data_IF_402142815222
#
_entry.id   IF_402142815222
#
_cell.length_a   1.000
_cell.length_b   1.000
_cell.length_c   1.000
_cell.angle_alpha   90.00
_cell.angle_beta   90.00
_cell.angle_gamma   90.00
#
_symmetry.space_group_name_H-M   'P 1'
#
loop_
_entity.id
_entity.type
_entity.pdbx_description
1 polymer ?
#
# COMPACT_ATOMS: atom_id res chain seq x y z
N UNK A 1 14.54 18.36 7.63
CA UNK A 1 13.57 19.49 8.84
C UNK A 1 12.98 18.49 9.50
N UNK A 2 12.55 19.09 10.81
CA UNK A 2 11.47 19.18 11.95
C UNK A 2 10.58 19.46 11.52
N UNK A 3 9.26 18.24 11.77
CA UNK A 3 8.28 18.24 11.43
C UNK A 3 7.24 19.74 11.94
N UNK A 4 7.27 20.40 11.33
CA UNK A 4 6.62 21.68 11.62
C UNK A 4 5.17 21.73 12.87
N UNK A 5 5.39 22.47 13.66
CA UNK A 5 4.18 22.28 14.55
C UNK A 5 3.82 23.78 14.42
N UNK A 6 2.34 23.77 14.48
CA UNK A 6 1.81 24.87 14.92
C UNK A 6 0.39 24.67 15.49
N UNK A 7 -0.24 25.93 16.16
CA UNK A 7 -1.13 25.99 16.88
C UNK A 7 -2.55 25.88 15.99
N UNK A 8 -3.68 25.03 16.74
CA UNK A 8 -5.16 24.86 16.30
C UNK A 8 -5.96 25.27 17.27
N UNK A 9 -7.23 25.65 16.68
CA UNK A 9 -8.15 25.42 17.43
C UNK A 9 -9.03 24.06 17.33
N UNK A 10 -8.74 23.32 18.30
CA UNK A 10 -9.78 21.91 18.33
C UNK A 10 -11.42 22.12 18.29
N UNK A 11 -11.69 20.84 18.29
CA UNK A 11 -13.19 20.78 18.32
C UNK A 11 -14.26 21.25 19.51
N UNK A 12 -13.29 21.64 20.63
CA UNK A 12 -13.61 21.69 22.10
C UNK A 12 -13.36 23.06 22.21
N UNK A 13 -12.95 23.99 21.00
CA UNK A 13 -12.68 25.16 21.16
C UNK A 13 -11.32 25.63 21.89
N UNK A 14 -10.47 24.58 22.23
CA UNK A 14 -9.19 24.96 22.63
C UNK A 14 -7.27 24.92 21.91
N UNK A 15 -6.79 25.56 22.24
CA UNK A 15 -5.75 26.07 21.33
C UNK A 15 -4.61 25.00 21.81
N UNK A 16 -4.34 24.08 20.56
CA UNK A 16 -3.35 23.01 20.81
C UNK A 16 -2.27 22.93 19.81
N UNK A 17 -1.47 22.51 20.03
CA UNK A 17 -0.42 22.10 19.41
C UNK A 17 -0.51 20.65 18.05
N UNK A 18 -0.49 20.70 16.94
CA UNK A 18 -0.63 19.94 16.21
C UNK A 18 0.48 19.60 15.40
N UNK A 19 1.06 18.62 14.82
CA UNK A 19 1.77 18.53 14.00
C UNK A 19 1.56 18.69 12.51
N UNK A 20 2.44 19.30 11.68
CA UNK A 20 1.92 19.86 9.95
C UNK A 20 2.50 19.44 8.97
N UNK A 21 2.28 18.01 8.75
CA UNK A 21 3.17 17.09 7.42
C UNK A 21 2.59 17.58 6.20
N UNK A 22 3.82 17.90 5.77
CA UNK A 22 3.93 17.98 4.00
C UNK A 22 3.58 16.70 2.76
N UNK A 23 4.01 15.65 3.61
CA UNK A 23 3.05 14.43 3.88
C UNK A 23 2.13 13.95 4.76
N UNK A 24 1.24 13.33 4.24
CA UNK A 24 0.35 12.55 4.96
C UNK A 24 0.16 11.17 4.27
N UNK A 25 0.36 10.27 5.67
CA UNK A 25 0.13 8.81 4.87
C UNK A 25 -1.08 8.34 5.58
N UNK A 26 -1.91 7.99 4.83
CA UNK A 26 -3.71 8.17 5.50
C UNK A 26 -4.25 7.09 5.91
N UNK A 27 -3.35 5.65 5.90
CA UNK A 27 -4.04 4.49 5.86
C UNK A 27 -3.23 3.31 6.79
N UNK A 28 -2.41 3.70 7.39
CA UNK A 28 -1.52 2.87 8.42
C UNK A 28 -1.93 2.23 9.59
N UNK A 29 -3.18 3.13 10.40
CA UNK A 29 -3.99 2.17 11.37
C UNK A 29 -4.51 1.44 10.89
N UNK A 30 -5.80 1.89 9.87
CA UNK A 30 -6.64 1.28 9.31
C UNK A 30 -6.60 1.21 8.22
N UNK A 31 -7.21 1.01 6.78
CA UNK A 31 -7.50 1.01 5.59
C UNK A 31 -9.08 2.43 5.55
N UNK A 32 -8.36 3.33 5.44
CA UNK A 32 -9.22 4.66 5.33
C UNK A 32 -10.28 5.00 4.13
N UNK A 33 -9.46 4.66 2.48
CA UNK A 33 -10.07 4.33 1.84
C UNK A 33 -11.45 3.44 1.86
N UNK A 34 -11.32 2.42 2.37
CA UNK A 34 -12.12 1.48 2.42
C UNK A 34 -13.83 1.68 3.31
N UNK A 35 -12.93 2.42 5.24
CA UNK A 35 -13.74 2.18 5.90
C UNK A 35 -14.46 3.57 6.68
N UNK A 36 -13.17 4.94 6.13
CA UNK A 36 -13.52 6.10 6.91
C UNK A 36 -13.31 7.15 5.69
N UNK A 37 -13.86 7.20 4.30
CA UNK A 37 -13.66 7.99 3.23
C UNK A 37 -14.07 9.41 3.42
N UNK A 38 -15.77 9.21 3.79
CA UNK A 38 -16.00 10.64 4.80
C UNK A 38 -15.78 10.96 5.82
N UNK A 39 -15.07 10.48 6.65
CA UNK A 39 -14.48 10.50 7.76
C UNK A 39 -13.40 12.03 7.64
N UNK A 40 -12.23 11.43 6.94
CA UNK A 40 -11.41 11.59 6.24
C UNK A 40 -11.05 12.95 5.58
N UNK A 41 -12.46 13.29 4.84
CA UNK A 41 -12.88 14.54 3.87
C UNK A 41 -13.60 15.72 4.61
N UNK A 42 -14.18 15.24 5.71
CA UNK A 42 -14.72 16.17 6.68
C UNK A 42 -13.47 17.03 8.00
N UNK A 43 -12.80 15.45 8.05
CA UNK A 43 -11.18 16.09 9.06
C UNK A 43 -10.86 17.04 7.93
N UNK A 44 -10.26 16.60 6.81
CA UNK A 44 -9.38 17.55 5.79
C UNK A 44 -10.43 19.20 5.31
N UNK A 45 -11.68 18.90 5.47
CA UNK A 45 -12.53 20.46 5.51
C UNK A 45 -11.90 21.30 6.44
N UNK A 46 -11.98 20.67 7.93
CA UNK A 46 -12.09 20.88 9.26
C UNK A 46 -10.46 21.63 9.30
N UNK A 47 -9.38 21.29 8.53
CA UNK A 47 -8.11 21.17 8.37
C UNK A 47 -7.25 20.44 9.46
N UNK A 48 -7.79 20.07 10.28
CA UNK A 48 -7.18 18.78 11.06
C UNK A 48 -7.67 17.10 11.55
N UNK A 49 -7.06 16.45 11.95
CA UNK A 49 -7.54 15.40 12.38
C UNK A 49 -7.05 14.95 14.06
N UNK A 50 -7.24 14.69 14.71
CA UNK A 50 -6.80 13.55 16.15
C UNK A 50 -6.71 12.25 16.04
N UNK A 51 -4.93 11.74 15.99
CA UNK A 51 -4.41 10.51 15.70
C UNK A 51 -3.97 10.03 17.48
N UNK A 52 -4.42 8.60 17.67
CA UNK A 52 -3.65 8.19 18.78
C UNK A 52 -3.13 7.27 18.37
N UNK A 53 -1.86 7.18 19.14
CA UNK A 53 -0.85 6.63 19.18
C UNK A 53 -0.94 5.22 19.34
N UNK A 54 -1.29 3.61 18.36
CA UNK A 54 -1.61 2.42 18.51
C UNK A 54 -0.86 1.88 19.74
N UNK A 55 0.31 2.21 19.92
CA UNK A 55 1.49 1.83 21.01
C UNK A 55 1.06 1.99 22.45
N UNK A 56 0.90 3.69 22.68
CA UNK A 56 0.80 4.05 23.97
C UNK A 56 -0.62 4.88 24.14
N UNK A 57 -1.44 4.80 23.44
CA UNK A 57 -2.57 5.29 23.33
C UNK A 57 -2.55 7.37 23.29
N UNK A 58 -1.33 7.66 23.23
CA UNK A 58 -0.95 9.17 22.97
C UNK A 58 -2.13 9.93 21.87
N UNK A 59 -2.61 10.48 22.54
CA UNK A 59 -3.31 11.64 21.46
C UNK A 59 -2.68 13.01 20.95
N UNK A 60 -2.01 12.88 19.82
CA UNK A 60 -1.68 13.64 18.80
C UNK A 60 -2.80 14.65 18.02
N UNK A 61 -2.59 15.70 17.57
CA UNK A 61 -3.45 16.64 16.29
C UNK A 61 -2.37 16.47 15.05
N UNK A 62 -2.82 16.31 14.15
CA UNK A 62 -2.42 16.55 12.64
C UNK A 62 -3.01 17.17 11.95
N UNK A 63 -1.94 18.37 11.34
CA UNK A 63 -3.16 19.57 10.66
C UNK A 63 -3.10 19.30 9.14
N UNK A 64 -3.67 19.59 8.71
CA UNK A 64 -3.20 19.45 6.82
C UNK A 64 -3.17 21.01 6.07
N UNK A 65 -2.47 21.66 6.82
CA UNK A 65 -2.36 23.09 6.73
C UNK A 65 -1.12 23.01 5.64
N UNK A 66 0.26 22.62 6.09
CA UNK A 66 1.22 21.89 4.89
C UNK A 66 1.01 21.00 3.77
N UNK A 67 -0.20 20.09 3.80
CA UNK A 67 0.07 19.08 3.53
C UNK A 67 0.06 19.40 1.68
N UNK A 68 1.07 18.50 1.05
CA UNK A 68 0.97 18.58 -0.14
C UNK A 68 0.53 17.28 -1.15
N UNK A 69 0.82 16.24 0.00
CA UNK A 69 0.47 14.65 -0.62
C UNK A 69 0.22 13.56 -0.02
N UNK A 70 -1.02 13.50 0.03
CA UNK A 70 -1.53 12.39 0.83
C UNK A 70 -1.36 10.35 0.00
N UNK A 71 -0.67 9.81 0.89
CA UNK A 71 -0.91 8.25 0.16
C UNK A 71 -1.95 7.49 0.59
N UNK A 72 -2.20 6.74 -0.09
CA UNK A 72 -3.57 5.89 0.54
C UNK A 72 -3.14 4.69 0.01
N UNK A 73 -2.88 3.47 1.25
CA UNK A 73 -3.40 2.17 1.35
C UNK A 73 -4.18 1.37 1.93
N UNK A 74 -5.01 0.47 0.83
CA UNK A 74 -6.13 0.38 0.87
C UNK A 74 -6.36 -0.98 0.20
N UNK A 75 -7.34 -2.26 0.19
CA UNK A 75 -7.95 -3.19 -0.42
C UNK A 75 -9.40 -3.01 -1.22
N UNK A 76 -9.63 -1.74 -0.89
CA UNK A 76 -11.21 -1.61 -1.76
C UNK A 76 -10.77 -0.29 -1.32
N UNK A 77 -11.01 0.42 -2.83
CA UNK A 77 -10.65 1.94 -3.22
C UNK A 77 -12.32 2.60 -3.62
N UNK A 78 -13.46 1.38 -3.75
CA UNK A 78 -14.42 2.44 -4.31
C UNK A 78 -15.35 3.41 -3.50
N UNK A 79 -14.79 3.13 -2.13
CA UNK A 79 -15.83 4.33 -1.52
C UNK A 79 -14.82 5.69 -1.26
N UNK A 80 -13.55 5.84 -1.59
CA UNK A 80 -13.13 7.13 -1.47
C UNK A 80 -13.34 7.40 -2.98
N UNK A 81 -13.78 7.01 -4.04
CA UNK A 81 -13.64 7.92 -5.12
C UNK A 81 -14.44 9.27 -5.67
N UNK A 82 -15.70 8.68 -4.89
CA UNK A 82 -16.55 10.12 -5.22
C UNK A 82 -15.55 11.43 -4.38
N UNK A 83 -14.95 11.53 -4.11
CA UNK A 83 -14.16 12.59 -2.88
C UNK A 83 -13.11 13.23 -3.73
N UNK A 84 -12.67 12.33 -4.08
CA UNK A 84 -11.04 12.46 -4.57
C UNK A 84 -11.09 13.74 -4.99
N UNK A 85 -12.04 14.10 -6.07
CA UNK A 85 -11.80 16.03 -6.17
C UNK A 85 -11.95 16.99 -5.51
N UNK A 86 -12.01 16.47 -4.09
CA UNK A 86 -12.02 17.34 -2.96
C UNK A 86 -10.52 17.71 -3.06
N UNK A 87 -9.70 16.48 -2.93
CA UNK A 87 -8.09 16.72 -2.80
C UNK A 87 -7.52 17.52 -4.15
N UNK A 88 -7.85 16.90 -5.46
CA UNK A 88 -8.18 18.54 -6.41
C UNK A 88 -7.68 19.84 -6.16
N UNK A 89 -9.25 20.12 -5.76
CA UNK A 89 -9.67 21.15 -5.53
C UNK A 89 -8.64 21.94 -4.45
N UNK A 90 -8.16 21.26 -3.96
CA UNK A 90 -7.32 21.55 -2.47
C UNK A 90 -5.70 22.29 -3.26
N UNK A 91 -5.44 21.49 -4.30
CA UNK A 91 -3.83 20.75 -4.74
C UNK A 91 -3.47 20.27 -4.41
N UNK A 92 -3.79 19.42 -3.38
CA UNK A 92 -3.19 18.20 -2.77
C UNK A 92 -3.40 16.88 -3.89
N UNK A 93 -1.84 16.41 -3.81
CA UNK A 93 -1.71 15.86 -4.70
C UNK A 93 -1.75 14.45 -4.20
N UNK A 94 -1.91 13.19 -4.86
CA UNK A 94 -2.12 11.98 -4.03
C UNK A 94 -1.96 10.82 -4.76
N UNK A 95 -2.02 9.47 -4.39
CA UNK A 95 -1.75 8.19 -5.13
C UNK A 95 -1.79 7.18 -3.68
N UNK A 96 -2.00 6.03 -4.55
CA UNK A 96 -2.96 4.74 -4.24
C UNK A 96 -2.04 3.62 -4.22
N UNK A 97 -1.59 2.96 -3.27
CA UNK A 97 -1.12 1.90 -2.89
C UNK A 97 -2.21 0.55 -2.69
N UNK A 98 -2.89 -0.22 -3.81
CA UNK A 98 -3.75 -0.79 -3.66
C UNK A 98 -3.44 -2.59 -3.75
N UNK A 99 -3.93 -3.30 -2.37
CA UNK A 99 -3.32 -4.51 -2.76
C UNK A 99 -4.21 -5.34 -2.90
N UNK A 100 -4.27 -6.17 -3.92
CA UNK A 100 -5.27 -6.85 -5.07
C UNK A 100 -4.38 -8.15 -4.70
N UNK A 101 -4.22 -8.96 -3.88
CA UNK A 101 -4.01 -10.27 -3.48
C UNK A 101 -5.19 -11.43 -3.96
N UNK A 102 -4.99 -12.62 -4.07
CA UNK A 102 -5.92 -13.95 -4.53
C UNK A 102 -5.85 -14.94 -3.74
N UNK A 103 -6.43 -14.69 -2.42
CA UNK A 103 -6.42 -15.21 -1.29
C UNK A 103 -8.09 -16.14 -0.36
N UNK A 104 -8.57 -15.68 -1.42
CA UNK A 104 -10.25 -16.34 -0.88
C UNK A 104 -10.62 -17.57 -0.40
N UNK A 105 -10.05 -18.83 -1.49
CA UNK A 105 -9.83 -19.74 -1.15
C UNK A 105 -9.30 -20.42 0.03
N UNK A 106 -8.46 -20.01 0.94
CA UNK A 106 -7.42 -19.91 1.51
C UNK A 106 -8.07 -19.38 3.10
N UNK A 107 -9.43 -18.35 2.59
CA UNK A 107 -10.01 -17.69 4.05
C UNK A 107 -9.16 -16.38 4.40
N UNK A 108 -8.15 -16.25 3.78
CA UNK A 108 -7.24 -15.19 4.58
C UNK A 108 -7.44 -13.48 4.12
N UNK A 109 -9.06 -13.84 3.04
CA UNK A 109 -9.39 -12.20 3.16
C UNK A 109 -10.82 -12.61 2.70
N UNK A 110 -11.55 -13.12 3.86
CA UNK A 110 -12.85 -12.83 4.00
C UNK A 110 -13.87 -11.85 4.08
N UNK A 111 -13.40 -10.74 4.08
CA UNK A 111 -14.40 -9.54 4.02
C UNK A 111 -13.71 -8.55 2.89
N UNK A 112 -13.23 -8.90 1.91
CA UNK A 112 -12.87 -8.35 0.43
C UNK A 112 -13.93 -9.32 -0.35
N UNK A 113 -14.47 -8.28 -2.19
CA UNK A 113 -14.97 -8.76 -2.84
C UNK A 113 -13.95 -9.77 -3.52
N UNK A 114 -14.91 -10.06 -4.86
CA UNK A 114 -13.98 -10.91 -5.72
C UNK A 114 -12.67 -10.69 -6.40
N UNK A 115 -11.73 -11.15 -6.63
CA UNK A 115 -10.47 -10.67 -7.72
C UNK A 115 -11.22 -9.96 -8.76
N UNK A 116 -12.09 -10.35 -9.34
CA UNK A 116 -12.59 -9.35 -10.56
C UNK A 116 -13.16 -8.15 -10.36
N UNK A 117 -13.93 -7.86 -8.95
CA UNK A 117 -14.81 -6.89 -8.43
C UNK A 117 -13.45 -5.89 -8.39
N UNK A 118 -12.67 -6.30 -7.62
CA UNK A 118 -11.80 -5.51 -6.95
C UNK A 118 -10.71 -5.20 -8.36
N UNK A 119 -10.17 -5.80 -9.28
CA UNK A 119 -9.57 -5.57 -10.84
C UNK A 119 -10.59 -4.35 -11.43
N UNK A 120 -11.77 -4.43 -11.67
CA UNK A 120 -13.16 -3.67 -11.96
C UNK A 120 -12.67 -2.02 -11.21
N UNK A 121 -12.45 -2.23 -9.78
CA UNK A 121 -12.27 -1.06 -9.22
C UNK A 121 -10.96 -0.70 -9.38
N UNK A 122 -9.86 -1.19 -9.50
CA UNK A 122 -8.63 -0.68 -9.46
C UNK A 122 -8.59 -0.32 -10.88
N UNK A 123 -8.99 -0.96 -12.31
CA UNK A 123 -9.45 -0.14 -13.09
C UNK A 123 -9.92 1.06 -13.16
N UNK A 124 -11.10 1.18 -12.41
CA UNK A 124 -11.87 2.41 -12.33
C UNK A 124 -11.16 3.76 -11.51
N UNK A 125 -10.18 3.14 -10.62
CA UNK A 125 -9.37 4.11 -9.76
C UNK A 125 -8.40 4.67 -10.55
N UNK A 126 -7.77 3.53 -11.65
CA UNK A 126 -6.72 4.43 -12.24
C UNK A 126 -6.99 5.02 -13.72
N UNK A 127 -8.12 4.57 -14.29
CA UNK A 127 -8.74 5.51 -15.13
C UNK A 127 -9.21 7.50 -15.09
N UNK A 128 -9.47 7.04 -13.50
CA UNK A 128 -9.69 8.71 -12.89
C UNK A 128 -8.64 9.39 -12.52
N UNK A 129 -7.38 9.00 -11.59
CA UNK A 129 -6.28 9.33 -11.49
C UNK A 129 -5.07 9.74 -12.20
N UNK A 130 -5.17 8.58 -13.49
CA UNK A 130 -3.63 8.13 -14.62
C UNK A 130 -2.83 6.89 -13.53
N UNK A 131 -2.49 5.91 -14.29
CA UNK A 131 -1.81 4.79 -13.83
C UNK A 131 -1.01 4.50 -12.95
N UNK A 132 0.47 6.32 -13.36
CA UNK A 132 0.82 6.12 -12.91
C UNK A 132 1.02 6.23 -11.01
N UNK A 133 -0.07 6.88 -10.78
CA UNK A 133 -0.38 6.83 -9.77
C UNK A 133 -1.24 5.90 -8.70
N UNK A 134 -1.81 4.90 -9.23
CA UNK A 134 -2.02 3.79 -8.85
C UNK A 134 -1.17 2.07 -8.65
N UNK A 135 -0.46 1.84 -7.82
CA UNK A 135 0.19 1.21 -7.71
C UNK A 135 -0.09 -0.46 -6.85
N UNK A 136 -0.10 -1.08 -7.83
CA UNK A 136 -0.19 -2.66 -7.40
C UNK A 136 0.00 -2.90 -6.34
N UNK A 137 -0.37 -3.83 -5.24
CA UNK A 137 0.74 -4.63 -4.10
C UNK A 137 0.23 -5.97 -4.25
N UNK A 138 0.56 -7.12 -4.30
CA UNK A 138 0.25 -8.39 -4.01
C UNK A 138 1.57 -8.46 -3.12
N UNK A 139 0.39 -8.40 -1.73
CA UNK A 139 1.56 -7.92 -0.69
C UNK A 139 0.89 -8.76 0.76
N UNK A 140 0.89 -9.63 2.06
CA UNK A 140 2.37 -10.48 1.47
C UNK A 140 1.94 -11.36 0.60
N UNK A 141 3.42 -12.24 0.03
CA UNK A 141 3.83 -13.80 -0.60
C UNK A 141 3.15 -14.81 0.95
N UNK A 142 2.34 -15.14 0.67
CA UNK A 142 2.83 -16.71 1.40
C UNK A 142 2.74 -18.24 1.36
N UNK A 143 3.40 -18.67 1.61
CA UNK A 143 3.42 -20.14 1.34
C UNK A 143 2.18 -20.98 2.21
N UNK A 144 1.60 -22.55 1.41
CA UNK A 144 0.86 -22.45 2.23
C UNK A 144 0.99 -24.04 1.81
N UNK A 145 0.14 -24.96 2.69
CA UNK A 145 0.56 -26.41 2.01
C UNK A 145 -0.41 -26.95 0.67
N UNK A 146 -1.54 -25.71 0.30
CA UNK A 146 -2.13 -25.81 -1.01
C UNK A 146 -1.67 -24.41 -1.92
N UNK A 147 -0.27 -23.66 -1.63
CA UNK A 147 0.13 -22.87 -2.30
C UNK A 147 1.57 -22.72 -1.89
N UNK A 148 2.07 -23.72 -3.35
CA UNK A 148 3.27 -23.21 -3.70
C UNK A 148 3.77 -21.74 -4.32
N UNK A 149 5.60 -21.79 -4.44
CA UNK A 149 5.74 -20.93 -5.50
C UNK A 149 4.90 -20.38 -7.10
N UNK A 150 5.18 -21.65 -7.46
CA UNK A 150 4.22 -21.50 -9.23
C UNK A 150 3.27 -21.14 -9.04
N UNK A 151 2.47 -21.55 -7.70
CA UNK A 151 0.57 -21.11 -7.52
C UNK A 151 0.49 -19.41 -7.28
N UNK A 152 1.65 -18.81 -6.44
CA UNK A 152 1.83 -17.66 -6.58
C UNK A 152 2.15 -16.65 -7.89
N UNK A 153 3.04 -17.75 -8.12
CA UNK A 153 3.35 -16.85 -9.80
C UNK A 153 2.30 -16.82 -10.51
N UNK A 154 1.37 -17.83 -10.60
CA UNK A 154 0.25 -17.92 -11.71
C UNK A 154 -0.90 -16.76 -11.53
N UNK A 155 -1.02 -16.87 -9.95
CA UNK A 155 -1.96 -15.80 -9.57
C UNK A 155 -1.84 -14.42 -9.67
N UNK A 156 -0.29 -13.96 -9.80
CA UNK A 156 0.02 -12.94 -9.88
C UNK A 156 0.24 -12.46 -11.77
N UNK A 157 0.52 -13.60 -12.25
CA UNK A 157 0.61 -13.68 -13.78
C UNK A 157 -1.45 -13.34 -14.06
N UNK A 158 -1.93 -14.22 -13.50
CA UNK A 158 -3.91 -13.72 -13.86
C UNK A 158 -4.21 -12.37 -13.74
N UNK A 159 -3.35 -12.00 -12.46
CA UNK A 159 -4.19 -10.89 -12.37
C UNK A 159 -3.44 -9.72 -13.01
N UNK A 160 -1.90 -9.69 -12.87
CA UNK A 160 -0.82 -8.77 -13.83
C UNK A 160 -1.56 -8.50 -15.19
N UNK A 161 -1.98 -9.57 -15.88
CA UNK A 161 -2.40 -9.56 -17.23
C UNK A 161 -3.97 -8.53 -17.30
N UNK A 162 -4.84 -8.71 -16.12
CA UNK A 162 -5.98 -7.70 -16.49
C UNK A 162 -6.03 -6.89 -15.67
N UNK A 163 -4.72 -6.11 -14.92
CA UNK A 163 -3.85 -4.90 -15.02
C UNK A 163 -2.90 -4.22 -15.80
N UNK A 164 -2.98 -4.92 -17.01
CA UNK A 164 -2.08 -4.71 -18.30
C UNK A 164 -2.38 -3.13 -18.41
N UNK A 165 -1.73 -1.74 -18.88
CA UNK A 165 -2.38 -0.91 -18.97
C UNK A 165 -2.93 0.40 -17.89
N UNK A 166 -3.04 -0.11 -16.76
CA UNK A 166 -3.79 0.26 -15.27
C UNK A 166 -2.50 0.65 -14.38
N UNK A 167 -1.76 -0.18 -14.29
CA UNK A 167 -0.21 0.49 -13.65
C UNK A 167 0.76 0.42 -13.89
N UNK A 168 1.56 1.06 -13.38
CA UNK A 168 3.03 0.79 -13.95
C UNK A 168 3.93 0.41 -12.81
N UNK A 169 3.52 0.19 -11.93
CA UNK A 169 4.48 -0.59 -10.66
C UNK A 169 3.82 -1.71 -9.89
N UNK A 170 4.17 -3.29 -9.95
CA UNK A 170 3.98 -3.91 -8.80
C UNK A 170 4.90 -4.13 -7.69
N UNK A 171 4.25 -4.12 -6.46
CA UNK A 171 5.18 -4.33 -5.42
C UNK A 171 4.92 -5.32 -4.74
N UNK A 172 5.50 -6.07 -4.12
CA UNK A 172 5.53 -7.39 -3.19
C UNK A 172 6.01 -7.37 -1.87
N UNK A 173 6.06 -8.57 -1.01
CA UNK A 173 6.81 -8.84 0.20
C UNK A 173 6.30 -9.96 0.77
N UNK A 174 7.84 -10.76 1.09
CA UNK A 174 7.45 -12.14 1.86
C UNK A 174 6.71 -12.03 3.05
N UNK A 175 5.50 -12.90 3.88
CA UNK A 175 5.50 -12.66 4.97
C UNK A 175 6.04 -12.75 5.84
N UNK A 176 6.31 -12.32 7.04
CA UNK A 176 7.23 -12.13 8.31
C UNK A 176 6.34 -12.62 8.86
N UNK A 177 6.42 -13.95 9.26
CA UNK A 177 5.65 -14.71 10.67
C UNK A 177 6.47 -14.83 12.05
N UNK A 178 7.53 -14.73 11.81
CA UNK A 178 8.37 -15.05 13.32
C UNK A 178 8.86 -14.11 13.57
N UNK A 179 8.85 -12.97 13.21
CA UNK A 179 8.68 -11.60 14.04
C UNK A 179 7.40 -11.04 14.00
N UNK A 180 6.30 -11.77 13.76
CA UNK A 180 4.78 -10.77 14.07
C UNK A 180 3.90 -11.79 14.66
N UNK A 181 3.79 -11.75 16.11
CA UNK A 181 2.93 -12.71 16.45
C UNK A 181 1.44 -12.54 16.33
N UNK A 182 1.47 -11.28 15.98
CA UNK A 182 -0.19 -10.54 15.35
C UNK A 182 -0.53 -11.44 13.86
N UNK A 183 0.49 -11.74 13.26
CA UNK A 183 0.26 -12.39 11.95
C UNK A 183 0.56 -14.07 12.14
N UNK A 184 1.55 -14.40 13.07
CA UNK A 184 0.77 -16.05 13.33
C UNK A 184 -0.39 -16.06 14.13
N UNK A 185 -0.99 -15.49 14.88
CA UNK A 185 -2.35 -15.29 15.47
C UNK A 185 -3.29 -14.95 14.35
N UNK A 186 -3.38 -14.18 13.46
CA UNK A 186 -4.21 -14.40 12.48
C UNK A 186 -4.60 -15.48 11.43
N UNK A 187 -3.49 -16.31 10.92
CA UNK A 187 -3.21 -17.22 10.43
C UNK A 187 -3.88 -18.38 10.64
N UNK A 188 -3.68 -18.74 12.00
CA UNK A 188 -3.83 -19.52 12.88
C UNK A 188 -5.35 -19.56 12.94
N UNK A 189 -6.26 -18.15 12.92
CA UNK A 189 -7.43 -17.98 13.64
C UNK A 189 -8.60 -18.06 12.36
N UNK A 190 -7.60 -17.34 10.93
CA UNK A 190 -8.63 -17.28 9.58
C UNK A 190 -8.46 -17.97 8.70
N UNK A 191 -7.18 -19.17 9.18
CA UNK A 191 -7.39 -20.15 8.15
C UNK A 191 -7.29 -21.52 8.45
N UNK A 192 -7.84 -22.99 8.06
CA UNK A 192 -7.60 -24.00 8.98
C UNK A 192 -6.30 -24.89 8.41
N UNK A 193 -5.34 -23.87 7.75
CA UNK A 193 -3.81 -24.79 7.33
C UNK A 193 -2.89 -24.22 7.99
N UNK A 194 -3.14 -23.62 9.22
CA UNK A 194 -1.81 -23.92 9.91
C UNK A 194 -3.01 -23.78 11.41
N UNK A 195 -1.22 -24.68 12.45
CA UNK A 195 -1.71 -24.61 13.98
C UNK A 195 -0.64 -23.69 14.46
N UNK A 196 -0.17 -23.46 15.65
CA UNK A 196 0.50 -23.05 16.31
C UNK A 196 2.10 -23.57 16.11
N UNK A 197 1.73 -24.27 15.83
CA UNK A 197 3.32 -25.80 15.49
C UNK A 197 3.89 -25.36 14.14
N UNK A 198 2.80 -25.24 13.32
CA UNK A 198 3.54 -24.75 12.04
C UNK A 198 3.05 -23.75 11.22
N UNK A 199 2.46 -23.37 11.92
CA UNK A 199 2.33 -21.59 11.66
C UNK A 199 3.57 -20.85 10.64
N UNK A 200 4.76 -20.90 11.35
CA UNK A 200 5.82 -20.70 10.67
C UNK A 200 6.47 -20.84 9.12
N UNK A 201 5.43 -22.37 8.60
CA UNK A 201 5.85 -22.90 7.53
C UNK A 201 5.30 -21.91 6.39
N UNK A 202 4.53 -20.67 6.44
CA UNK A 202 3.94 -19.63 5.79
C UNK A 202 4.84 -18.70 4.95
N UNK A 203 6.15 -18.74 5.78
CA UNK A 203 7.23 -18.01 5.33
C UNK A 203 7.78 -19.22 4.46
N UNK A 204 8.35 -18.28 3.46
CA UNK A 204 8.81 -18.79 2.42
C UNK A 204 10.39 -19.00 2.84
N UNK A 205 11.11 -20.24 2.51
CA UNK A 205 12.17 -20.58 2.45
C UNK A 205 13.29 -19.91 1.82
N UNK A 206 14.45 -19.80 1.88
CA UNK A 206 15.54 -19.51 0.49
C UNK A 206 15.28 -19.60 -0.71
N UNK A 207 15.05 -21.34 -0.60
CA UNK A 207 15.24 -21.53 -2.27
C UNK A 207 13.73 -21.20 -2.93
N UNK A 208 12.53 -21.31 -2.08
CA UNK A 208 11.12 -20.64 -2.72
C UNK A 208 11.59 -19.39 -3.11
N UNK A 209 11.97 -18.45 -2.04
CA UNK A 209 12.20 -17.34 -2.04
C UNK A 209 13.01 -16.78 -4.03
N UNK A 210 13.97 -17.10 -3.87
CA UNK A 210 14.80 -17.64 -5.28
C UNK A 210 13.91 -18.27 -6.27
N UNK A 211 13.27 -18.94 -6.14
CA UNK A 211 12.06 -19.56 -7.27
C UNK A 211 11.23 -18.78 -7.42
N UNK A 212 10.72 -17.73 -6.74
CA UNK A 212 9.17 -16.73 -6.74
C UNK A 212 9.97 -15.22 -7.52
N UNK A 213 11.26 -15.14 -7.23
CA UNK A 213 11.90 -14.08 -7.74
C UNK A 213 12.45 -14.39 -9.02
N UNK A 214 12.97 -15.41 -9.58
CA UNK A 214 13.15 -15.45 -11.16
C UNK A 214 12.14 -16.08 -12.04
N UNK A 215 10.73 -16.41 -11.33
CA UNK A 215 9.93 -16.62 -11.70
C UNK A 215 8.95 -15.17 -12.40
N UNK A 216 9.13 -14.10 -11.18
CA UNK A 216 8.55 -12.96 -11.08
C UNK A 216 9.56 -12.33 -12.21
N UNK A 217 10.72 -11.94 -12.63
CA UNK A 217 12.12 -11.69 -13.46
C UNK A 217 11.23 -11.99 -15.05
N UNK A 218 10.68 -13.61 -15.12
CA UNK A 218 10.08 -13.71 -16.16
C UNK A 218 9.17 -13.44 -16.78
N UNK A 219 8.12 -13.17 -15.66
CA UNK A 219 7.05 -12.55 -15.75
C UNK A 219 6.94 -11.42 -16.57
N UNK A 220 7.77 -10.34 -16.18
CA UNK A 220 8.12 -8.88 -16.32
C UNK A 220 8.78 -8.74 -17.91
N UNK A 221 9.72 -9.63 -18.00
CA UNK A 221 10.25 -10.11 -19.10
C UNK A 221 9.45 -10.18 -20.29
N UNK A 222 8.01 -11.55 -20.05
CA UNK A 222 6.95 -11.72 -21.28
C UNK A 222 5.89 -10.42 -21.07
N UNK A 223 5.46 -9.82 -20.04
CA UNK A 223 5.15 -8.56 -19.67
C UNK A 223 5.43 -7.07 -20.87
N UNK A 224 6.80 -7.22 -20.45
CA UNK A 224 7.65 -6.18 -21.56
C UNK A 224 7.82 -6.16 -23.08
N UNK A 225 7.70 -7.82 -23.61
CA UNK A 225 7.49 -8.26 -24.56
C UNK A 225 6.03 -7.62 -25.22
N UNK A 226 5.60 -7.91 -24.30
CA UNK A 226 3.36 -8.03 -24.78
C UNK A 226 3.48 -6.15 -24.71
N UNK A 227 4.49 -5.16 -24.07
CA UNK A 227 4.63 -3.70 -24.57
C UNK A 227 3.89 -3.67 -23.28
N UNK A 228 3.93 -4.12 -22.39
CA UNK A 228 3.88 -3.30 -20.66
C UNK A 228 5.05 -3.54 -19.49
N UNK A 229 5.93 -2.05 -19.66
CA UNK A 229 7.17 -1.66 -18.74
C UNK A 229 6.60 -1.72 -17.62
N UNK A 230 6.33 -2.89 -16.81
CA UNK A 230 5.71 -2.52 -15.20
C UNK A 230 6.84 -2.91 -14.56
N UNK A 231 7.67 -1.77 -13.22
CA UNK A 231 8.30 -1.74 -12.38
C UNK A 231 8.03 -2.52 -11.36
N UNK A 232 8.74 -4.22 -11.20
CA UNK A 232 8.88 -5.10 -10.15
C UNK A 232 9.84 -4.71 -8.56
N UNK A 233 9.12 -4.33 -7.72
CA UNK A 233 9.97 -3.91 -6.30
C UNK A 233 9.49 -4.46 -5.06
N UNK A 234 10.47 -4.81 -3.99
CA UNK A 234 10.19 -5.38 -3.22
C UNK A 234 10.36 -4.55 -1.77
N UNK A 235 9.13 -4.76 -0.86
CA UNK A 235 9.36 -4.02 0.39
C UNK A 235 9.61 -5.03 1.59
N UNK A 236 11.08 -4.30 2.63
CA UNK A 236 11.23 -4.52 3.61
C UNK A 236 12.09 -6.09 3.09
N UNK A 237 13.03 -6.18 2.58
CA UNK A 237 13.82 -7.60 2.30
C UNK A 237 14.83 -7.13 2.51
N UNK A 238 15.40 -8.16 3.35
CA UNK A 238 17.07 -8.29 3.25
C UNK A 238 18.21 -8.88 2.40
N UNK A 239 17.53 -8.64 1.67
CA UNK A 239 18.41 -10.25 0.03
C UNK A 239 18.45 -9.08 -0.83
N UNK A 240 19.80 -8.89 -1.07
CA UNK A 240 20.22 -8.38 -2.68
C UNK A 240 18.93 -8.76 -4.05
N UNK A 241 18.30 -8.08 -3.92
CA UNK A 241 17.28 -8.78 -5.91
C UNK A 241 17.66 -7.46 -6.73
N UNK A 242 18.48 -7.24 -6.75
CA UNK A 242 18.69 -6.12 -7.98
C UNK A 242 19.19 -6.84 -8.80
N UNK A 243 20.03 -7.72 -8.79
CA UNK A 243 20.09 -8.93 -9.63
C UNK A 243 19.34 -9.82 -10.75
N UNK A 244 18.17 -10.01 -10.27
CA UNK A 244 17.10 -10.03 -10.73
C UNK A 244 16.22 -9.26 -11.74
N UNK A 245 16.21 -7.41 -11.57
CA UNK A 245 15.74 -6.50 -11.83
C UNK A 245 14.69 -5.98 -10.77
N UNK A 246 14.98 -6.05 -9.98
CA UNK A 246 13.70 -5.75 -8.71
C UNK A 246 14.29 -4.75 -8.05
N UNK A 247 13.68 -3.86 -7.84
CA UNK A 247 14.10 -2.61 -7.03
C UNK A 247 13.89 -2.79 -5.34
N UNK A 248 14.19 -2.44 -4.08
CA UNK A 248 14.14 -1.83 -2.86
C UNK A 248 13.19 -0.89 -3.20
N UNK A 249 11.88 -1.17 -2.84
CA UNK A 249 10.56 0.05 -2.83
C UNK A 249 10.39 0.60 -1.29
N UNK A 250 10.04 1.73 -1.44
CA UNK A 250 10.29 2.80 0.07
C UNK A 250 8.94 2.68 0.11
N UNK A 251 8.80 2.70 1.36
CA UNK A 251 7.04 2.53 1.97
C UNK A 251 6.28 4.05 1.58
N UNK A 252 7.26 5.32 1.58
CA UNK A 252 6.70 6.42 0.93
C UNK A 252 8.05 6.49 0.16
N UNK A 253 7.45 6.61 -1.24
CA UNK A 253 8.17 7.09 -2.06
C UNK A 253 8.54 8.14 -2.42
N UNK A 254 9.73 8.96 -2.29
CA UNK A 254 9.82 9.89 -2.24
C UNK A 254 10.50 10.42 -3.61
N UNK A 255 11.07 9.52 -4.66
CA UNK A 255 11.68 9.11 -6.38
C UNK A 255 10.24 9.13 -7.34
N UNK A 256 9.47 8.38 -6.89
CA UNK A 256 7.59 8.37 -7.34
C UNK A 256 7.22 9.14 -7.35
N UNK A 257 6.80 9.63 -6.01
CA UNK A 257 6.02 11.41 -6.09
C UNK A 257 6.85 12.39 -6.69
N UNK A 258 8.27 12.60 -7.04
CA UNK A 258 9.06 13.33 -7.98
C UNK A 258 8.40 13.16 -8.96
N UNK A 259 8.51 11.91 -9.90
CA UNK A 259 8.22 11.35 -10.88
C UNK A 259 6.50 11.58 -11.31
N UNK A 260 5.54 11.38 -10.54
CA UNK A 260 4.58 11.53 -10.83
C UNK A 260 3.81 12.60 -10.65
N UNK A 261 4.66 13.58 -9.91
CA UNK A 261 4.17 15.27 -9.28
C UNK A 261 4.78 16.66 -9.73
N UNK A 262 6.16 16.31 -10.76
CA UNK A 262 6.80 16.59 -11.19
C UNK A 262 6.87 17.88 -10.35
N UNK A 263 6.93 18.48 -9.06
CA UNK A 263 7.04 19.48 -8.39
C UNK A 263 8.49 19.44 -8.07
N UNK A 264 9.40 20.40 -8.97
CA UNK A 264 10.44 20.78 -8.05
C UNK A 264 10.96 21.68 -6.93
N UNK A 265 10.00 22.22 -6.76
CA UNK A 265 10.07 22.47 -5.59
C UNK A 265 9.70 22.44 -4.47
N UNK A 266 9.38 21.22 -4.08
CA UNK A 266 8.94 20.40 -2.86
C UNK A 266 10.12 19.27 -2.58
N UNK A 267 10.83 18.86 -3.54
CA UNK A 267 12.05 18.13 -3.48
C UNK A 267 12.66 17.60 -2.60
N UNK A 268 13.27 18.71 -1.95
CA UNK A 268 14.14 18.74 -1.21
C UNK A 268 13.71 18.07 0.26
N UNK A 269 12.16 18.69 0.62
CA UNK A 269 11.24 18.46 1.81
C UNK A 269 10.78 17.12 1.75
N UNK A 270 10.64 16.57 0.65
CA UNK A 270 10.28 14.93 0.62
C UNK A 270 11.47 13.87 0.70
N UNK A 271 12.88 14.61 0.73
CA UNK A 271 13.85 13.44 0.55
C UNK A 271 14.33 13.53 2.64
N UNK A 272 13.97 14.64 2.88
CA UNK A 272 14.48 14.88 4.07
C UNK A 272 14.06 13.51 5.71
N UNK A 273 12.81 12.82 5.44
CA UNK A 273 11.81 12.04 6.23
C UNK A 273 12.04 10.28 5.61
N UNK A 274 13.49 10.26 6.00
CA UNK A 274 13.80 9.18 5.59
C UNK A 274 14.40 8.56 7.28
#
# INVERSE_FOLDING_TARGET
>A
MPIGKIIITNDTGEQVEATAPVIVSASRSTDIPAFYAKWFFNRLAKGYCAWYNPFNQQKMYISFKNCKVVIFWTKNPKPILPYLHELDEKGIHYYFQVTLNDYVKEGFEPNVSSVENRVETFKKLSDMIGKEKVIWRFDPLIITPNIAPRDLLTRIWRIGNKLKGYTNKLVFSFVDVKAYRKVQNNLVKESMLFTKENVENAEANLAQRIEIVEGLQKIREAWHKDGWDVEIATCAENIDLEKYGIEHNRCIDGELMKRIFRSEEHTSELQSRE
#
